data_IF_264958888213
#
_entry.id   IF_264958888213
#
_cell.length_a   1.000
_cell.length_b   1.000
_cell.length_c   1.000
_cell.angle_alpha   90.00
_cell.angle_beta   90.00
_cell.angle_gamma   90.00
#
_symmetry.space_group_name_H-M   'P 1'
#
loop_
_entity.id
_entity.type
_entity.pdbx_description
1 polymer ?
#
# COMPACT_ATOMS: atom_id res chain seq x y z
N UNK A 1 -5.03 6.43 -5.37
CA UNK A 1 -4.03 7.47 -5.25
C UNK A 1 -3.79 8.01 -6.71
N UNK A 2 -3.00 8.97 -6.95
CA UNK A 2 -2.45 9.05 -8.56
C UNK A 2 -1.35 8.84 -9.00
N UNK A 3 -0.93 9.11 -10.76
CA UNK A 3 0.45 7.70 -10.87
C UNK A 3 1.80 8.01 -10.78
N UNK A 4 1.96 9.24 -10.18
CA UNK A 4 3.21 9.52 -9.60
C UNK A 4 3.87 8.99 -8.16
N UNK A 5 2.29 9.29 -6.93
CA UNK A 5 2.18 8.83 -5.83
C UNK A 5 2.25 6.98 -5.72
N UNK A 6 1.53 6.39 -6.65
CA UNK A 6 1.74 4.90 -6.73
C UNK A 6 3.27 4.80 -7.19
N UNK A 7 3.51 4.94 -8.10
CA UNK A 7 5.02 4.89 -8.39
C UNK A 7 6.13 5.10 -7.66
N UNK A 8 6.02 6.38 -6.65
CA UNK A 8 7.37 6.16 -5.77
C UNK A 8 6.95 5.49 -4.71
N UNK A 9 5.60 5.01 -3.68
CA UNK A 9 5.41 4.33 -3.43
C UNK A 9 5.67 2.98 -3.56
N UNK A 10 5.98 2.46 -4.88
CA UNK A 10 6.33 1.01 -5.52
C UNK A 10 8.14 1.56 -4.78
N UNK A 11 8.83 2.21 -5.23
CA UNK A 11 10.16 2.60 -5.21
C UNK A 11 10.66 2.86 -3.70
N UNK A 12 9.88 3.35 -2.75
CA UNK A 12 10.16 3.63 -1.83
C UNK A 12 10.23 2.40 -0.70
N UNK A 13 9.54 1.60 -1.46
CA UNK A 13 9.12 0.18 -0.70
C UNK A 13 10.38 -0.73 -1.42
N UNK A 14 10.69 -0.68 -2.44
CA UNK A 14 12.07 -1.14 -2.62
C UNK A 14 12.90 -0.60 -2.01
N UNK A 15 13.52 0.66 -1.81
CA UNK A 15 14.58 1.25 -1.02
C UNK A 15 14.40 1.11 0.61
N UNK A 16 13.13 0.79 1.21
CA UNK A 16 12.69 0.18 2.40
C UNK A 16 13.18 -1.56 2.75
N UNK A 17 13.13 -1.90 1.46
CA UNK A 17 14.06 -3.26 1.43
C UNK A 17 15.53 -3.17 1.47
N UNK A 18 15.78 -2.39 0.69
CA UNK A 18 17.32 -2.33 0.32
C UNK A 18 18.10 -1.98 2.03
N UNK A 19 17.21 -1.17 3.16
CA UNK A 19 17.38 -0.81 4.20
C UNK A 19 17.57 -1.83 5.55
N UNK A 20 16.77 -2.87 4.98
CA UNK A 20 16.61 -4.16 5.85
C UNK A 20 18.17 -4.73 6.48
N UNK A 21 19.02 -4.42 5.94
CA UNK A 21 20.08 -4.90 6.51
C UNK A 21 20.76 -3.59 7.34
N UNK A 22 20.25 -2.70 7.76
CA UNK A 22 20.34 -1.88 9.36
C UNK A 22 19.21 -2.03 10.23
N UNK A 23 18.16 -2.30 9.38
CA UNK A 23 16.50 -2.58 10.30
C UNK A 23 16.50 -3.82 11.13
N UNK A 24 17.11 -4.68 10.27
CA UNK A 24 16.68 -6.10 10.90
C UNK A 24 18.06 -6.73 11.37
N UNK A 25 18.20 -7.54 12.34
CA UNK A 25 19.55 -7.54 13.17
C UNK A 25 19.74 -8.94 12.81
N UNK A 26 20.45 -9.32 12.45
CA UNK A 26 21.49 -10.89 11.93
C UNK A 26 21.29 -11.79 13.24
N UNK A 27 20.48 -12.02 13.76
CA UNK A 27 20.43 -12.66 15.19
C UNK A 27 20.22 -14.21 14.64
N UNK A 28 18.78 -14.38 14.14
CA UNK A 28 18.52 -15.96 13.92
C UNK A 28 18.56 -16.29 12.47
N UNK A 29 18.46 -17.32 12.02
CA UNK A 29 18.24 -17.87 10.64
C UNK A 29 17.57 -17.12 9.95
N UNK A 30 15.96 -16.92 10.23
CA UNK A 30 14.76 -15.99 9.74
C UNK A 30 14.96 -15.32 9.73
N UNK A 31 16.42 -14.05 10.16
CA UNK A 31 16.42 -12.47 9.95
C UNK A 31 17.78 -12.60 8.72
N UNK A 32 18.23 -13.97 8.86
CA UNK A 32 19.76 -13.73 7.76
C UNK A 32 18.60 -14.09 6.33
N UNK A 33 17.84 -15.26 6.68
CA UNK A 33 16.87 -15.43 5.26
C UNK A 33 16.32 -14.51 4.72
N UNK A 34 15.62 -14.17 5.73
CA UNK A 34 14.74 -12.78 4.94
C UNK A 34 15.20 -11.42 4.44
N UNK A 35 16.55 -11.15 5.24
CA UNK A 35 17.76 -10.35 4.63
C UNK A 35 18.18 -10.33 2.86
N UNK A 36 18.36 -12.10 2.77
CA UNK A 36 18.84 -12.41 1.27
C UNK A 36 17.74 -12.48 0.68
N UNK A 37 16.47 -12.64 0.73
CA UNK A 37 15.02 -12.84 -0.05
C UNK A 37 15.29 -11.55 -0.42
N UNK A 38 15.26 -9.85 0.28
CA UNK A 38 15.13 -9.12 0.06
C UNK A 38 16.03 -8.55 -0.36
N UNK A 39 17.44 -9.09 -0.50
CA UNK A 39 18.73 -7.83 -1.08
C UNK A 39 18.42 -8.33 -2.69
N UNK A 40 17.59 -9.80 -3.00
CA UNK A 40 17.55 -10.49 -3.95
C UNK A 40 15.92 -9.88 -5.13
N UNK A 41 15.58 -9.77 -4.21
CA UNK A 41 14.27 -9.08 -4.93
C UNK A 41 14.76 -7.42 -4.96
N UNK A 42 15.69 -6.54 -4.59
CA UNK A 42 16.03 -5.54 -4.59
C UNK A 42 16.46 -5.46 -5.91
N UNK A 43 17.75 -6.51 -6.22
CA UNK A 43 18.90 -6.84 -6.96
C UNK A 43 17.54 -7.19 -8.49
N UNK A 44 16.27 -7.60 -8.23
CA UNK A 44 15.47 -7.94 -9.44
C UNK A 44 14.95 -6.90 -9.77
N UNK A 45 14.44 -5.79 -8.78
CA UNK A 45 13.67 -4.83 -9.15
C UNK A 45 13.80 -3.82 -10.10
N UNK A 46 15.86 -3.63 -9.87
CA UNK A 46 16.67 -2.97 -10.54
C UNK A 46 16.52 -2.92 -11.57
N UNK A 47 16.52 -4.04 -12.10
CA UNK A 47 16.87 -4.30 -13.46
C UNK A 47 15.16 -4.24 -14.42
N UNK A 48 14.03 -3.99 -13.32
CA UNK A 48 12.73 -3.55 -14.51
C UNK A 48 12.58 -1.98 -14.16
N UNK A 49 13.26 -1.50 -13.14
CA UNK A 49 12.66 0.03 -12.82
C UNK A 49 12.33 0.95 -13.62
N UNK A 50 12.37 0.97 -14.51
CA UNK A 50 12.04 1.83 -15.75
C UNK A 50 10.75 2.01 -16.01
N UNK A 51 9.83 0.78 -15.95
CA UNK A 51 8.18 1.09 -16.20
C UNK A 51 7.61 1.18 -14.92
N UNK A 52 8.42 1.04 -13.87
CA UNK A 52 7.39 1.39 -12.67
C UNK A 52 6.08 2.31 -12.63
N UNK A 53 6.56 3.68 -12.94
CA UNK A 53 5.11 4.35 -13.63
C UNK A 53 4.32 3.81 -13.99
N UNK A 54 4.39 3.43 -15.61
CA UNK A 54 3.47 2.89 -16.48
C UNK A 54 2.40 1.73 -15.57
N UNK A 55 3.49 0.71 -15.41
CA UNK A 55 3.16 -0.40 -14.48
C UNK A 55 2.06 -0.06 -13.53
N UNK A 56 2.57 0.76 -12.95
CA UNK A 56 2.00 1.29 -11.09
C UNK A 56 0.50 1.76 -11.38
N UNK A 57 0.42 2.51 -12.53
CA UNK A 57 -0.81 3.42 -13.64
C UNK A 57 -1.59 2.19 -14.14
N UNK A 58 -1.43 1.28 -14.89
CA UNK A 58 -2.08 0.57 -15.36
C UNK A 58 -3.21 -0.50 -15.08
N UNK A 59 -3.81 0.07 -13.43
CA UNK A 59 -5.10 -0.26 -13.08
C UNK A 59 -6.39 0.63 -13.45
N UNK A 60 -5.58 1.96 -13.26
CA UNK A 60 -6.48 3.66 -13.19
C UNK A 60 -6.40 3.77 -15.17
N UNK A 61 -5.37 3.60 -15.77
CA UNK A 61 -5.13 3.60 -17.09
C UNK A 61 -5.74 2.85 -18.04
N UNK A 62 -5.91 1.52 -17.60
CA UNK A 62 -6.09 0.66 -18.80
C UNK A 62 -6.90 -0.42 -18.38
N UNK A 63 -6.85 -0.89 -16.60
CA UNK A 63 -8.22 -2.00 -16.38
C UNK A 63 -9.49 -1.49 -16.21
N UNK A 64 -9.54 0.36 -15.63
CA UNK A 64 -10.18 1.16 -15.21
C UNK A 64 -11.65 0.80 -14.15
N UNK A 65 -11.55 -0.28 -13.34
CA UNK A 65 -12.32 -0.93 -12.39
C UNK A 65 -12.23 0.14 -11.04
N UNK A 66 -12.08 1.15 -10.97
CA UNK A 66 -12.06 2.46 -9.97
C UNK A 66 -13.25 2.06 -9.40
N UNK A 67 -14.60 1.47 -9.70
CA UNK A 67 -15.67 1.15 -8.87
C UNK A 67 -15.27 0.29 -8.37
N UNK A 68 -14.90 -0.65 -8.17
CA UNK A 68 -14.71 -2.30 -7.64
C UNK A 68 -13.60 -2.32 -7.21
N UNK A 69 -12.34 -2.76 -7.66
CA UNK A 69 -11.06 -3.64 -7.38
C UNK A 69 -9.93 -2.04 -6.70
N UNK A 70 -10.46 -1.00 -6.43
CA UNK A 70 -9.46 0.09 -5.82
C UNK A 70 -10.45 0.69 -4.70
N UNK A 71 -11.36 -0.54 -4.77
CA UNK A 71 -12.42 0.42 -3.20
C UNK A 71 -12.69 -0.84 -2.04
N UNK A 72 -12.83 -0.97 -1.37
CA UNK A 72 -13.63 -1.77 -0.13
C UNK A 72 -14.15 -1.16 0.89
N UNK A 73 -15.45 -0.33 0.32
CA UNK A 73 -16.21 0.76 1.31
C UNK A 73 -17.21 0.25 2.38
N UNK A 74 -16.60 1.30 3.29
CA UNK A 74 -17.05 0.76 5.06
C UNK A 74 -18.34 1.86 5.23
N UNK A 75 -19.23 0.96 6.11
CA UNK A 75 -19.85 2.41 6.74
C UNK A 75 -20.38 1.94 8.13
N UNK A 76 -20.68 3.12 9.34
CA UNK A 76 -20.88 2.41 10.63
C UNK A 76 -22.19 1.48 10.46
N UNK A 77 -22.81 0.12 10.89
CA UNK A 77 -23.71 -0.62 10.87
C UNK A 77 -25.06 0.61 11.48
N UNK A 78 -25.81 0.32 10.62
CA UNK A 78 -27.28 0.55 11.28
C UNK A 78 -28.35 -0.61 11.01
N UNK A 79 -29.00 -0.62 11.64
CA UNK A 79 -30.10 -2.01 11.69
C UNK A 79 -30.86 -2.05 10.41
N UNK A 80 -30.72 -3.35 9.73
CA UNK A 80 -31.06 -3.52 8.16
C UNK A 80 -30.62 -3.53 7.22
N UNK A 81 -28.99 -3.15 7.95
CA UNK A 81 -27.68 -3.13 6.77
C UNK A 81 -27.39 -4.67 6.38
N UNK A 82 -26.92 -5.02 6.30
CA UNK A 82 -26.34 -6.59 4.66
C UNK A 82 -25.79 -7.08 5.50
N UNK A 83 -24.91 -6.71 6.16
CA UNK A 83 -24.08 -7.58 7.06
C UNK A 83 -23.57 -6.72 8.15
N UNK A 84 -23.24 -7.48 9.51
CA UNK A 84 -22.93 -6.70 10.40
C UNK A 84 -21.16 -7.32 11.18
N UNK A 85 -20.39 -6.69 10.99
CA UNK A 85 -19.09 -7.31 11.49
C UNK A 85 -18.24 -6.23 12.62
N UNK A 86 -17.66 -6.53 13.55
CA UNK A 86 -17.52 -6.05 14.94
C UNK A 86 -15.83 -6.10 14.80
N UNK A 87 -15.20 -7.08 14.45
CA UNK A 87 -14.16 -7.37 14.48
C UNK A 87 -13.24 -6.39 13.83
N UNK A 88 -12.01 -6.06 14.11
CA UNK A 88 -10.87 -4.80 13.67
C UNK A 88 -9.27 -6.25 14.13
N UNK A 89 -8.85 -6.76 12.96
CA UNK A 89 -7.77 -7.42 12.84
C UNK A 89 -6.67 -6.84 13.64
N UNK A 90 -5.75 -7.46 14.26
CA UNK A 90 -4.58 -6.48 14.46
C UNK A 90 -3.66 -6.54 13.37
N UNK A 91 -2.80 -5.28 13.22
CA UNK A 91 -1.88 -4.75 12.06
C UNK A 91 -0.63 -5.01 13.36
N UNK A 92 0.71 -4.69 12.69
CA UNK A 92 2.03 -4.79 13.01
C UNK A 92 1.95 -2.89 14.28
N UNK A 93 2.50 -2.89 15.04
CA UNK A 93 2.15 -1.54 15.98
C UNK A 93 3.15 -0.46 15.15
N UNK A 94 3.81 -0.77 14.64
CA UNK A 94 5.03 0.04 13.69
C UNK A 94 3.83 0.66 13.04
N UNK A 95 2.85 0.20 12.31
CA UNK A 95 1.60 0.94 11.71
C UNK A 95 1.06 2.26 12.85
N UNK A 96 1.37 3.11 11.69
CA UNK A 96 0.26 4.47 11.94
C UNK A 96 -0.94 4.31 11.96
N UNK A 97 -1.68 3.78 10.97
CA UNK A 97 -3.10 3.71 10.87
C UNK A 97 -3.72 2.44 11.79
N UNK A 98 -3.04 1.79 12.38
CA UNK A 98 -3.66 0.90 13.31
C UNK A 98 -3.10 1.72 14.59
N UNK A 99 -2.13 2.45 15.03
CA UNK A 99 -2.45 3.10 16.34
C UNK A 99 -3.22 4.33 16.43
N UNK A 100 -3.37 4.95 15.88
CA UNK A 100 -4.47 6.06 15.69
C UNK A 100 -5.60 5.86 14.95
N UNK A 101 -6.11 4.29 14.32
CA UNK A 101 -7.26 4.08 14.04
C UNK A 101 -8.24 3.33 15.28
N UNK A 102 -7.01 2.40 16.02
CA UNK A 102 -7.38 2.46 17.41
C UNK A 102 -8.32 3.42 18.47
N UNK A 103 -7.94 4.94 18.38
CA UNK A 103 -8.27 6.00 19.00
C UNK A 103 -9.25 6.40 18.35
N UNK A 104 -9.92 5.77 17.12
CA UNK A 104 -10.90 6.14 16.62
C UNK A 104 -12.27 5.86 17.38
N UNK A 105 -13.72 7.03 17.69
CA UNK A 105 -14.47 7.03 18.37
C UNK A 105 -15.58 5.57 17.49
N UNK A 106 -15.15 5.09 16.30
CA UNK A 106 -15.49 4.05 15.48
C UNK A 106 -15.04 2.49 16.25
N UNK A 107 -13.59 2.85 16.68
CA UNK A 107 -12.88 1.56 16.73
C UNK A 107 -13.77 0.77 17.74
N UNK A 108 -13.75 -0.80 17.61
CA UNK A 108 -15.01 -1.50 18.62
C UNK A 108 -16.35 -1.31 17.88
N UNK A 109 -16.44 0.00 17.36
CA UNK A 109 -18.34 -0.19 16.95
C UNK A 109 -18.30 -0.84 15.41
N UNK A 110 -19.88 -1.76 15.42
CA UNK A 110 -20.02 -2.40 14.26
C UNK A 110 -20.35 -1.82 12.93
N UNK A 111 -19.92 -1.92 12.07
CA UNK A 111 -19.95 -1.65 10.47
C UNK A 111 -20.47 -2.76 9.44
N UNK A 112 -20.32 -1.93 8.83
CA UNK A 112 -21.20 -3.21 7.37
C UNK A 112 -19.93 -2.55 6.36
N UNK A 113 -19.86 -3.29 5.40
CA UNK A 113 -19.05 -3.58 3.85
C UNK A 113 -20.32 -3.24 2.43
N UNK A 114 -19.91 -2.37 2.01
CA UNK A 114 -20.81 -2.51 0.92
C UNK A 114 -20.70 -2.87 -0.31
N UNK A 115 -19.80 -2.23 -0.69
CA UNK A 115 -19.24 -2.52 -1.72
C UNK A 115 -17.26 -2.52 -1.91
N UNK A 116 -16.90 -3.25 -3.17
CA UNK A 116 -15.62 -3.43 -3.88
C UNK A 116 -14.72 -4.25 -3.17
N UNK A 117 -13.61 -4.95 -4.03
CA UNK A 117 -12.94 -6.04 -3.60
C UNK A 117 -11.46 -5.67 -3.63
N UNK A 118 -11.19 -5.23 -3.09
CA UNK A 118 -9.94 -4.68 -3.45
C UNK A 118 -8.55 -5.55 -2.33
N UNK A 119 -9.27 -5.96 -1.02
CA UNK A 119 -8.35 -7.03 -0.50
C UNK A 119 -8.32 -8.11 -1.64
N UNK A 120 -8.98 -8.52 -2.29
CA UNK A 120 -9.43 -9.93 -2.85
C UNK A 120 -8.42 -9.94 -4.58
N UNK A 121 -8.78 -8.27 -4.71
CA UNK A 121 -7.56 -8.20 -5.99
C UNK A 121 -6.05 -8.23 -5.67
N UNK A 122 -5.43 -7.92 -4.08
CA UNK A 122 -4.55 -7.50 -3.57
C UNK A 122 -3.90 -9.22 -3.39
N UNK A 123 -4.79 -9.80 -2.92
CA UNK A 123 -4.37 -11.79 -2.71
C UNK A 123 -4.52 -12.75 -3.87
N UNK A 124 -5.12 -12.12 -4.77
CA UNK A 124 -5.01 -12.55 -6.36
C UNK A 124 -3.88 -12.54 -7.40
N UNK A 125 -3.41 -11.13 -7.31
CA UNK A 125 -2.22 -10.61 -7.30
C UNK A 125 -0.98 -10.92 -6.84
N UNK A 126 -1.14 -11.22 -5.66
CA UNK A 126 0.27 -11.90 -4.97
C UNK A 126 0.75 -12.79 -5.02
N UNK A 127 -1.01 -14.24 -5.12
CA UNK A 127 -0.81 -15.90 -5.67
C UNK A 127 0.28 -15.81 -6.81
N UNK A 128 -0.81 -15.08 -7.89
CA UNK A 128 -0.42 -14.86 -9.86
C UNK A 128 0.97 -14.74 -9.36
N UNK A 129 1.74 -13.41 -9.01
CA UNK A 129 3.35 -13.05 -8.78
C UNK A 129 3.71 -14.85 -8.83
N UNK A 130 3.91 -15.99 -7.41
CA UNK A 130 4.31 -16.60 -6.87
C UNK A 130 3.91 -17.68 -8.35
N UNK A 131 2.71 -17.67 -8.80
CA UNK A 131 2.77 -18.90 -10.06
C UNK A 131 3.38 -18.72 -11.20
N UNK A 132 3.41 -17.14 -11.35
CA UNK A 132 3.99 -16.37 -12.49
C UNK A 132 6.01 -16.78 -12.44
N UNK A 133 6.22 -16.58 -11.46
CA UNK A 133 7.81 -17.38 -11.71
C UNK A 133 7.64 -18.57 -11.16
N UNK A 134 7.26 -19.51 -10.80
CA UNK A 134 7.11 -21.00 -11.28
C UNK A 134 7.36 -21.49 -12.41
N UNK A 135 6.34 -20.84 -13.25
CA UNK A 135 5.89 -20.77 -14.82
C UNK A 135 7.41 -20.54 -15.64
N UNK A 136 7.85 -19.41 -15.23
CA UNK A 136 9.43 -18.55 -15.43
C UNK A 136 10.52 -19.62 -15.36
N UNK A 137 10.36 -20.49 -14.24
CA UNK A 137 11.65 -21.40 -13.77
C UNK A 137 11.03 -22.61 -14.63
N UNK A 138 10.08 -23.08 -14.80
CA UNK A 138 9.87 -24.63 -15.21
C UNK A 138 9.65 -24.48 -16.89
N UNK A 139 9.47 -23.54 -17.42
CA UNK A 139 8.94 -23.30 -18.46
C UNK A 139 10.13 -23.59 -19.46
N UNK A 140 10.44 -24.35 -20.91
CA UNK A 140 11.69 -23.87 -21.20
C UNK A 140 11.91 -22.64 -21.75
N UNK A 141 12.95 -21.99 -22.18
CA UNK A 141 13.39 -20.62 -22.43
C UNK A 141 12.34 -20.65 -24.17
N UNK A 142 11.94 -19.93 -23.83
CA UNK A 142 11.17 -19.70 -25.35
C UNK A 142 9.69 -19.95 -25.06
N UNK A 143 9.08 -20.20 -24.36
CA UNK A 143 7.95 -21.46 -23.86
C UNK A 143 6.66 -20.30 -24.51
N UNK A 144 5.82 -20.14 -25.27
CA UNK A 144 5.01 -19.06 -25.32
C UNK A 144 3.53 -18.63 -24.45
N UNK A 145 3.76 -19.97 -23.45
CA UNK A 145 3.05 -20.07 -21.96
C UNK A 145 3.70 -19.33 -21.17
N UNK A 146 4.79 -18.96 -21.24
CA UNK A 146 5.88 -18.86 -19.82
C UNK A 146 5.98 -17.11 -20.09
N UNK A 147 5.52 -16.39 -18.75
CA UNK A 147 5.59 -15.10 -18.52
C UNK A 147 6.55 -14.82 -18.80
N UNK A 148 6.99 -13.66 -19.11
CA UNK A 148 8.36 -12.49 -19.11
C UNK A 148 8.75 -11.94 -17.63
N UNK A 149 10.08 -12.05 -17.37
CA UNK A 149 10.41 -11.07 -16.37
C UNK A 149 9.80 -9.64 -16.13
N UNK A 150 9.55 -9.21 -17.29
CA UNK A 150 8.94 -7.51 -17.65
C UNK A 150 7.51 -8.17 -17.31
N UNK A 151 6.74 -9.39 -17.87
CA UNK A 151 5.29 -9.20 -17.64
C UNK A 151 5.26 -9.72 -15.96
N UNK A 152 5.78 -10.10 -15.49
CA UNK A 152 6.27 -10.66 -13.52
C UNK A 152 6.29 -8.51 -13.08
N UNK A 153 7.15 -8.12 -13.62
CA UNK A 153 7.38 -6.75 -12.94
C UNK A 153 6.71 -5.93 -13.10
N UNK A 154 6.06 -6.23 -14.28
CA UNK A 154 4.55 -5.24 -14.68
C UNK A 154 3.21 -5.26 -13.44
N UNK A 155 3.14 -6.59 -13.07
CA UNK A 155 1.83 -7.32 -12.02
C UNK A 155 2.64 -6.73 -10.55
N UNK A 156 4.01 -6.81 -10.31
CA UNK A 156 4.03 -6.22 -8.94
C UNK A 156 3.90 -4.69 -8.73
N UNK A 157 4.26 -3.90 -9.47
CA UNK A 157 3.70 -2.42 -10.16
C UNK A 157 1.95 -2.68 -9.95
N UNK A 158 1.46 -3.27 -10.53
CA UNK A 158 -0.04 -3.40 -10.70
C UNK A 158 -0.13 -3.87 -9.22
N UNK A 159 0.13 -4.57 -8.54
CA UNK A 159 -0.43 -5.40 -6.91
C UNK A 159 -0.05 -3.98 -6.22
N UNK A 160 1.14 -3.36 -6.57
CA UNK A 160 1.35 -2.07 -5.67
C UNK A 160 0.43 -1.40 -5.43
N UNK A 161 -0.26 -0.60 -7.17
CA UNK A 161 -1.17 0.21 -6.55
C UNK A 161 -2.61 -0.13 -6.05
N UNK A 162 -3.10 -1.46 -6.11
CA UNK A 162 -3.98 -1.92 -5.31
C UNK A 162 -3.58 -1.43 -3.52
N UNK A 163 -2.48 -2.49 -3.10
CA UNK A 163 -1.88 -2.37 -1.89
C UNK A 163 -2.17 -0.59 -1.35
N UNK A 164 -1.06 0.40 -2.08
CA UNK A 164 -1.63 1.87 -1.90
C UNK A 164 -3.07 2.22 -1.64
N UNK A 165 -3.93 1.88 -2.40
CA UNK A 165 -5.28 1.96 -2.79
C UNK A 165 -5.90 1.51 -1.17
N UNK A 166 -5.57 0.61 -0.95
CA UNK A 166 -6.12 0.25 0.68
C UNK A 166 -5.68 1.01 1.80
N UNK A 167 -4.55 2.07 1.59
CA UNK A 167 -4.31 2.97 2.47
C UNK A 167 -4.96 4.56 1.95
N UNK A 168 -5.42 4.94 1.24
CA UNK A 168 -6.35 5.86 0.77
C UNK A 168 -7.37 5.80 1.49
N UNK A 169 -7.61 6.50 2.44
CA UNK A 169 -8.99 6.22 3.27
C UNK A 169 -10.24 6.66 2.77
N UNK A 170 -10.38 7.29 1.75
CA UNK A 170 -11.81 8.17 0.89
C UNK A 170 -12.17 6.47 0.10
N UNK A 171 -10.92 5.38 -0.26
CA UNK A 171 -11.20 4.11 -0.89
C UNK A 171 -11.98 3.22 -0.08
N UNK A 172 -12.10 3.49 1.35
CA UNK A 172 -12.68 2.68 2.30
C UNK A 172 -13.89 3.56 2.91
N UNK A 173 -14.43 4.88 2.64
CA UNK A 173 -15.48 4.83 2.96
C UNK A 173 -16.39 5.32 2.00
N UNK A 174 -17.75 5.28 2.54
CA UNK A 174 -18.90 4.56 1.51
C UNK A 174 -19.13 6.43 1.24
N UNK A 175 -19.20 7.43 2.23
CA UNK A 175 -19.27 8.76 1.76
C UNK A 175 -18.71 8.81 0.02
N UNK A 176 -19.55 9.79 -0.62
CA UNK A 176 -19.41 9.83 -2.51
C UNK A 176 -18.09 11.41 -2.54
N UNK A 177 -17.40 11.51 -1.98
CA UNK A 177 -15.87 12.38 -1.99
C UNK A 177 -15.38 12.51 -3.26
N UNK A 178 -15.53 11.37 -4.47
CA UNK A 178 -15.93 12.05 -5.69
C UNK A 178 -16.86 13.06 -6.06
N UNK A 179 -18.15 13.30 -5.42
CA UNK A 179 -18.89 14.00 -6.29
C UNK A 179 -18.70 15.11 -5.47
N UNK A 180 -19.71 16.34 -6.14
CA UNK A 180 -19.84 17.34 -5.41
C UNK A 180 -18.29 17.86 -5.89
N UNK A 181 -18.25 18.61 -4.72
CA UNK A 181 -16.66 19.39 -4.65
C UNK A 181 -15.23 18.91 -5.18
N UNK A 182 -15.53 17.05 -5.04
CA UNK A 182 -14.49 16.30 -5.45
C UNK A 182 -12.93 16.38 -4.26
N UNK A 183 -13.31 16.57 -3.64
CA UNK A 183 -12.44 16.46 -2.16
C UNK A 183 -11.56 15.20 -2.49
N UNK A 184 -11.93 14.47 -3.03
CA UNK A 184 -11.05 12.83 -3.50
C UNK A 184 -10.34 13.59 -4.12
N UNK A 185 -10.57 13.67 -5.31
CA UNK A 185 -8.98 14.08 -6.44
C UNK A 185 -8.57 15.27 -5.71
N UNK A 186 -8.99 15.92 -5.08
CA UNK A 186 -8.25 16.69 -4.80
C UNK A 186 -7.19 16.90 -3.82
N UNK A 187 -7.19 15.47 -3.19
CA UNK A 187 -6.18 15.16 -2.06
C UNK A 187 -5.19 14.49 -2.80
N UNK A 188 -5.80 13.16 -3.72
CA UNK A 188 -5.15 13.05 -4.18
C UNK A 188 -4.14 13.49 -5.06
N UNK A 189 -5.01 14.70 -5.87
CA UNK A 189 -3.39 15.62 -6.96
C UNK A 189 -2.79 16.15 -6.09
N UNK A 190 -3.02 17.10 -4.52
CA UNK A 190 -2.31 17.66 -4.03
C UNK A 190 -0.84 16.38 -3.76
N UNK A 191 -1.26 15.50 -3.08
CA UNK A 191 0.23 14.81 -3.35
C UNK A 191 0.82 14.51 -4.46
N UNK A 192 0.33 14.14 -5.85
CA UNK A 192 0.97 13.73 -6.99
C UNK A 192 1.68 15.37 -7.24
N UNK A 193 1.12 16.18 -7.13
CA UNK A 193 1.42 17.68 -7.69
C UNK A 193 2.53 17.81 -6.14
N UNK A 194 3.15 17.48 -5.10
CA UNK A 194 3.83 17.48 -4.59
C UNK A 194 4.79 16.46 -4.34
N UNK A 195 4.93 15.31 -5.16
CA UNK A 195 5.54 14.06 -5.68
C UNK A 195 6.31 14.49 -6.97
N UNK A 196 6.23 14.95 -7.77
CA UNK A 196 6.31 15.91 -9.14
C UNK A 196 7.30 16.79 -9.18
N UNK A 197 7.01 17.91 -7.96
CA UNK A 197 7.72 19.30 -7.91
C UNK A 197 8.98 18.70 -7.21
N UNK A 198 9.20 17.50 -6.77
CA UNK A 198 10.02 17.08 -5.70
C UNK A 198 10.73 15.94 -6.18
N UNK A 199 10.88 15.84 -7.27
CA UNK A 199 11.63 14.66 -8.16
C UNK A 199 11.78 14.64 -10.03
N UNK A 200 12.75 14.40 -10.04
CA UNK A 200 13.34 14.94 -11.70
C UNK A 200 12.80 14.11 -12.48
N UNK A 201 12.22 14.27 -13.51
CA UNK A 201 11.24 13.20 -14.25
C UNK A 201 11.61 13.24 -15.67
N UNK A 202 11.76 12.15 -16.43
CA UNK A 202 12.18 11.82 -17.94
C UNK A 202 10.17 11.89 -18.13
N UNK A 203 10.30 12.86 -18.96
CA UNK A 203 8.68 12.71 -19.07
C UNK A 203 8.18 11.60 -20.75
N UNK A 204 9.98 12.09 -21.82
CA UNK A 204 9.49 11.43 -23.08
C UNK A 204 9.63 9.90 -22.68
N UNK A 205 10.04 9.13 -21.89
CA UNK A 205 9.83 7.67 -21.60
C UNK A 205 8.94 7.52 -20.14
N UNK A 206 8.11 8.27 -19.83
CA UNK A 206 7.28 7.77 -18.59
C UNK A 206 7.92 7.21 -17.25
N UNK A 207 9.47 7.75 -17.08
CA UNK A 207 9.89 7.41 -15.90
C UNK A 207 10.78 8.56 -14.76
N UNK A 208 10.82 8.35 -13.82
CA UNK A 208 11.91 9.19 -12.87
C UNK A 208 13.34 9.19 -13.59
N UNK A 209 13.97 10.47 -13.49
CA UNK A 209 15.67 10.20 -13.17
C UNK A 209 15.80 9.45 -12.14
N UNK A 210 17.29 8.76 -12.36
CA UNK A 210 17.79 8.07 -10.84
C UNK A 210 18.80 8.87 -10.31
N UNK A 211 19.14 8.76 -9.13
CA UNK A 211 20.22 8.46 -8.23
C UNK A 211 21.04 7.37 -8.61
N UNK A 212 22.47 7.76 -8.19
CA UNK A 212 23.62 6.74 -7.99
C UNK A 212 23.56 5.54 -7.59
N UNK A 213 22.36 5.27 -6.64
CA UNK A 213 21.60 3.61 -6.00
C UNK A 213 20.36 3.49 -6.90
N UNK A 214 19.79 3.86 -7.48
CA UNK A 214 19.27 3.56 -8.84
C UNK A 214 17.41 3.62 -8.34
N UNK A 215 17.36 4.92 -7.30
CA UNK A 215 16.26 5.32 -7.15
C UNK A 215 15.83 6.77 -7.37
N UNK A 216 14.71 7.18 -6.96
CA UNK A 216 13.95 8.64 -8.09
C UNK A 216 14.67 9.66 -7.23
N UNK A 217 15.30 10.66 -8.42
CA UNK A 217 16.42 11.67 -7.91
C UNK A 217 15.84 12.98 -7.45
N UNK A 218 15.35 13.15 -6.49
CA UNK A 218 15.27 14.03 -5.79
C UNK A 218 15.95 15.64 -6.02
N UNK A 219 14.51 16.38 -6.30
CA UNK A 219 15.34 18.03 -6.99
C UNK A 219 15.38 19.13 -5.13
N UNK A 220 15.64 19.48 -5.10
CA UNK A 220 16.05 20.63 -3.92
C UNK A 220 14.62 21.78 -3.45
N UNK A 221 13.67 21.24 -4.27
CA UNK A 221 12.42 21.82 -4.29
C UNK A 221 11.02 20.88 -3.46
N UNK A 222 11.88 19.67 -2.84
CA UNK A 222 10.26 19.07 -2.22
C UNK A 222 9.93 19.54 -1.04
N UNK A 223 8.74 18.96 -0.42
CA UNK A 223 8.11 19.00 0.97
C UNK A 223 8.67 18.86 1.78
N UNK A 224 8.71 19.33 3.19
CA UNK A 224 9.41 18.54 4.27
C UNK A 224 8.65 16.95 4.55
N UNK A 225 7.55 16.83 4.52
CA UNK A 225 6.35 15.85 5.26
C UNK A 225 6.99 14.76 3.65
N UNK A 226 7.25 15.02 2.76
CA UNK A 226 7.91 14.11 1.80
C UNK A 226 9.55 13.75 2.04
N UNK A 227 10.49 14.31 2.95
CA UNK A 227 11.63 14.07 3.92
C UNK A 227 11.41 13.23 4.51
N UNK A 228 10.78 13.24 5.40
CA UNK A 228 10.22 13.16 6.55
C UNK A 228 10.10 11.60 6.16
N UNK A 229 8.61 11.55 5.49
CA UNK A 229 8.36 10.00 4.52
C UNK A 229 10.04 8.99 4.14
N UNK A 230 10.51 9.42 3.71
CA UNK A 230 11.51 9.20 2.95
C UNK A 230 12.89 8.47 4.11
N UNK A 231 13.21 9.21 4.95
CA UNK A 231 13.80 8.87 6.42
C UNK A 231 13.07 7.81 6.79
N UNK A 232 11.62 8.10 7.31
CA UNK A 232 11.11 7.36 8.13
C UNK A 232 11.01 5.89 7.60
N UNK A 233 11.15 5.83 6.20
CA UNK A 233 11.29 4.26 5.10
C UNK A 233 12.24 3.68 5.53
N UNK A 234 13.31 3.86 6.09
CA UNK A 234 14.29 3.67 6.08
C UNK A 234 14.94 3.36 7.48
N UNK A 235 14.96 3.96 8.69
CA UNK A 235 14.91 3.83 9.97
C UNK A 235 13.87 3.53 10.59
N UNK A 236 12.28 3.37 10.44
CA UNK A 236 11.29 2.81 11.12
C UNK A 236 11.60 1.49 11.10
N UNK A 237 11.60 0.74 12.61
CA UNK A 237 11.29 -0.67 12.70
C UNK A 237 10.71 -1.34 11.11
N UNK A 238 11.60 -2.59 10.86
CA UNK A 238 10.65 -3.39 10.00
C UNK A 238 10.03 -4.87 10.63
N UNK A 239 8.88 -5.04 10.82
CA UNK A 239 7.95 -6.15 11.01
C UNK A 239 7.73 -7.27 9.76
N UNK A 240 8.48 -8.40 9.66
CA UNK A 240 7.81 -9.38 8.51
C UNK A 240 6.27 -9.64 8.70
N UNK A 241 5.85 -10.29 9.48
CA UNK A 241 4.37 -10.47 10.23
C UNK A 241 3.61 -9.83 9.67
N UNK A 242 2.33 -10.77 9.65
CA UNK A 242 1.08 -10.00 8.35
C UNK A 242 0.32 -8.67 10.28
N UNK A 243 1.31 -9.10 11.27
CA UNK A 243 0.05 -8.85 12.61
C UNK A 243 -0.19 -9.88 13.01
N UNK A 244 -0.33 -9.73 14.41
CA UNK A 244 -0.39 -11.13 15.33
C UNK A 244 -1.03 -10.69 16.76
N UNK A 245 -2.69 -11.42 16.93
CA UNK A 245 -3.30 -11.14 18.06
C UNK A 245 -2.78 -11.39 19.42
N UNK A 246 -2.58 -10.35 20.11
CA UNK A 246 -1.89 -10.51 21.52
C UNK A 246 -2.99 -11.74 22.27
N UNK A 247 -2.76 -12.99 22.27
CA UNK A 247 -3.58 -14.19 22.82
C UNK A 247 -3.97 -13.28 24.46
N UNK A 248 -3.23 -12.52 24.88
CA UNK A 248 -4.23 -12.40 26.47
C UNK A 248 -5.31 -11.80 26.61
N UNK A 249 -6.25 -11.33 25.35
CA UNK A 249 -7.84 -10.81 25.10
C UNK A 249 -8.49 -11.37 24.51
N UNK A 250 -8.65 -12.87 24.05
CA UNK A 250 -9.39 -13.91 23.77
C UNK A 250 -9.99 -13.27 22.00
N UNK A 251 -10.15 -12.06 21.55
CA UNK A 251 -10.78 -11.58 21.01
C UNK A 251 -10.17 -11.18 19.03
N UNK A 252 -8.75 -11.47 19.18
CA UNK A 252 -8.60 -10.88 17.66
C UNK A 252 -7.93 -12.43 16.91
N UNK A 253 -8.28 -12.35 15.52
CA UNK A 253 -8.07 -13.30 14.91
C UNK A 253 -6.57 -12.76 13.82
N UNK A 254 -5.58 -14.03 13.86
CA UNK A 254 -4.21 -13.70 13.29
C UNK A 254 -4.67 -13.04 12.04
N UNK A 255 -3.93 -12.56 11.18
CA UNK A 255 -3.15 -12.48 9.88
C UNK A 255 -2.72 -13.35 9.11
N UNK A 256 -2.75 -14.55 8.11
CA UNK A 256 -2.35 -15.31 7.90
C UNK A 256 -1.69 -15.44 6.08
N UNK A 257 -3.00 -14.29 5.79
CA UNK A 257 -2.80 -14.15 4.30
C UNK A 257 -2.59 -13.04 3.97
N UNK A 258 -2.53 -12.19 2.45
CA UNK A 258 -2.60 -11.32 1.85
C UNK A 258 -3.69 -10.19 2.08
N UNK A 259 -4.97 -11.01 2.19
CA UNK A 259 -6.14 -10.91 2.10
C UNK A 259 -6.82 -10.63 3.33
N UNK A 260 -6.13 -10.93 4.53
CA UNK A 260 -6.38 -11.04 5.86
C UNK A 260 -5.88 -9.69 6.48
N UNK A 261 -4.56 -9.06 5.89
CA UNK A 261 -4.03 -8.45 5.81
C UNK A 261 -4.38 -7.07 4.97
N UNK A 262 -4.22 -7.10 3.99
CA UNK A 262 -5.29 -5.81 3.64
C UNK A 262 -6.94 -5.67 3.85
N UNK A 263 -7.35 -7.07 4.07
CA UNK A 263 -8.39 -6.63 4.98
C UNK A 263 -8.90 -6.08 5.98
N UNK A 264 -7.26 -6.27 6.74
CA UNK A 264 -7.08 -4.99 8.37
C UNK A 264 -6.66 -3.94 7.74
N UNK A 265 -5.92 -3.73 7.19
CA UNK A 265 -5.77 -2.34 6.44
C UNK A 265 -7.05 -1.56 5.75
N UNK A 266 -7.62 -2.19 5.16
CA UNK A 266 -8.26 -1.35 4.48
C UNK A 266 -9.64 -0.74 5.64
N UNK A 267 -9.91 -1.59 7.01
CA UNK A 267 -10.75 -1.20 7.50
C UNK A 267 -10.23 0.05 8.76
N UNK A 268 -8.95 -0.11 9.29
CA UNK A 268 -8.65 0.77 9.44
C UNK A 268 -8.12 2.18 8.81
N UNK A 269 -8.21 2.27 7.07
CA UNK A 269 -8.30 3.30 6.72
C UNK A 269 -9.84 4.08 7.10
N UNK A 270 -10.29 2.91 6.80
CA UNK A 270 -11.83 3.71 7.18
C UNK A 270 -12.18 4.31 8.30
N UNK A 271 -11.35 3.92 9.59
CA UNK A 271 -11.43 4.30 10.73
C UNK A 271 -10.63 5.69 10.67
N UNK A 272 -9.84 5.72 9.89
CA UNK A 272 -8.40 6.94 9.85
C UNK A 272 -9.49 8.04 8.49
N UNK A 273 -10.74 7.59 7.92
CA UNK A 273 -11.54 8.21 7.26
C UNK A 273 -12.47 9.17 7.91
N UNK A 274 -12.79 8.19 8.95
CA UNK A 274 -13.70 9.21 9.85
C UNK A 274 -13.09 9.81 10.77
N UNK A 275 -12.26 10.11 10.59
CA UNK A 275 -10.71 10.82 11.74
C UNK A 275 -10.81 12.07 11.07
N UNK A 276 -10.25 12.04 9.43
CA UNK A 276 -10.05 12.96 8.70
C UNK A 276 -11.10 13.78 7.87
N UNK A 277 -12.15 13.15 8.44
CA UNK A 277 -13.62 13.41 7.68
C UNK A 277 -14.53 13.21 8.80
N UNK A 278 -15.07 14.33 9.38
CA UNK A 278 -16.28 13.18 10.91
C UNK A 278 -17.22 13.31 10.51
N UNK A 279 -18.47 12.43 11.13
CA UNK A 279 -19.28 12.08 11.20
C UNK A 279 -19.88 13.95 10.86
N UNK A 280 -21.42 13.91 9.95
CA UNK A 280 -21.86 15.66 9.89
C UNK A 280 -21.22 16.00 8.55
N UNK A 281 -19.75 15.54 8.08
CA UNK A 281 -19.54 15.82 6.74
C UNK A 281 -19.68 15.15 5.59
N UNK A 282 -20.49 15.33 4.50
CA UNK A 282 -20.39 14.97 3.31
C UNK A 282 -20.44 15.44 2.30
N UNK A 283 -20.39 15.30 0.87
CA UNK A 283 -19.78 15.12 -0.05
C UNK A 283 -20.82 16.81 -0.33
N UNK A 284 -21.89 17.06 0.29
CA UNK A 284 -22.99 18.11 0.09
C UNK A 284 -22.51 19.38 0.72
N UNK A 285 -21.73 19.52 2.11
CA UNK A 285 -21.07 20.68 3.00
C UNK A 285 -19.57 20.67 3.34
N UNK A 286 -18.75 19.46 2.66
CA UNK A 286 -17.31 19.39 2.62
C UNK A 286 -16.69 20.09 1.30
N UNK A 287 -15.81 21.24 1.86
CA UNK A 287 -15.40 21.58 0.36
C UNK A 287 -13.67 22.09 0.61
N UNK A 288 -12.34 22.17 -0.19
CA UNK A 288 -11.30 22.20 0.35
C UNK A 288 -10.35 23.11 1.42
N UNK A 289 -11.58 24.19 1.19
CA UNK A 289 -11.21 25.36 2.70
C UNK A 289 -12.04 24.70 3.70
N UNK A 290 -13.21 24.55 4.07
CA UNK A 290 -13.35 23.35 5.13
C UNK A 290 -12.95 22.09 5.64
N UNK A 291 -12.42 21.13 4.54
CA UNK A 291 -11.63 20.08 4.70
C UNK A 291 -10.18 20.37 5.90
N UNK A 292 -9.44 21.87 5.31
CA UNK A 292 -8.23 22.32 5.72
C UNK A 292 -8.17 22.61 6.83
N UNK A 293 -9.25 23.20 7.29
CA UNK A 293 -9.86 24.55 8.23
C UNK A 293 -10.38 22.77 9.53
N UNK A 294 -10.68 21.51 8.91
CA UNK A 294 -11.41 20.63 10.26
C UNK A 294 -10.11 20.30 11.16
N UNK A 295 -10.91 20.46 12.43
CA UNK A 295 -10.25 20.43 13.42
C UNK A 295 -10.59 18.93 13.94
N UNK A 296 -9.19 17.85 13.44
CA UNK A 296 -9.29 16.39 13.23
C UNK A 296 -7.96 15.81 14.67
N UNK A 297 -7.49 16.93 14.54
CA UNK A 297 -6.08 16.44 16.04
C UNK A 297 -5.28 16.30 15.51
N UNK A 298 -4.97 16.44 13.66
CA UNK A 298 -4.03 16.39 12.85
C UNK A 298 -3.73 17.65 11.96
N UNK A 299 -2.63 17.66 11.60
CA UNK A 299 -2.51 18.49 10.47
C UNK A 299 -2.34 17.97 9.06
N UNK A 300 -3.03 17.82 7.56
CA UNK A 300 -3.58 16.95 6.64
C UNK A 300 -2.11 16.41 6.24
N UNK A 301 -0.64 16.83 6.44
CA UNK A 301 0.37 16.87 5.91
C UNK A 301 0.98 15.48 7.06
N UNK A 302 0.31 15.78 8.11
CA UNK A 302 0.79 14.33 9.00
C UNK A 302 0.01 12.89 8.69
N UNK A 303 -0.94 13.17 8.51
CA UNK A 303 -2.24 12.27 7.83
C UNK A 303 -1.51 11.57 6.27
N UNK A 304 -0.54 13.11 5.41
CA UNK A 304 -0.56 12.38 4.59
C UNK A 304 0.79 11.60 4.78
N UNK A 305 1.75 11.61 5.16
CA UNK A 305 3.19 11.27 5.55
C UNK A 305 2.75 9.82 6.54
N UNK A 306 1.82 9.32 7.14
CA UNK A 306 1.23 8.31 7.88
C UNK A 306 0.82 7.83 6.41
N UNK A 307 0.12 7.57 5.61
CA UNK A 307 -0.72 7.18 4.78
C UNK A 307 0.02 6.40 4.02
N UNK A 308 0.84 7.47 3.38
CA UNK A 308 2.27 6.75 2.67
C UNK A 308 3.44 5.69 3.25
N UNK A 309 3.68 6.12 4.76
CA UNK A 309 4.42 5.42 5.03
C UNK A 309 4.06 4.30 5.50
N UNK A 310 2.82 3.70 5.64
CA UNK A 310 2.07 2.49 5.95
C UNK A 310 1.70 1.72 4.80
N UNK A 311 1.36 2.83 3.64
CA UNK A 311 1.41 2.23 2.18
C UNK A 311 2.82 1.49 1.74
N UNK A 312 3.62 2.11 2.06
CA UNK A 312 5.30 1.92 1.76
C UNK A 312 5.33 0.33 2.16
N UNK A 313 4.91 0.47 3.84
CA UNK A 313 5.62 -0.91 4.55
C UNK A 313 4.82 -1.75 4.21
N UNK A 314 3.46 -1.82 3.38
CA UNK A 314 3.00 -2.84 3.59
C UNK A 314 3.35 -3.28 1.67
N UNK A 315 3.34 -2.17 1.28
CA UNK A 315 3.96 -2.81 -0.59
C UNK A 315 5.29 -3.80 0.01
N UNK A 316 6.10 -3.48 0.68
CA UNK A 316 7.06 -3.73 0.89
C UNK A 316 7.31 -5.34 1.40
N UNK A 317 6.57 -5.48 2.29
CA UNK A 317 5.73 -6.57 3.23
C UNK A 317 5.49 -7.32 2.35
N UNK A 318 4.15 -6.95 1.66
CA UNK A 318 3.62 -8.03 0.74
C UNK A 318 4.08 -8.54 -0.58
N UNK A 319 5.56 -7.86 -1.28
CA UNK A 319 6.13 -8.03 -2.08
C UNK A 319 6.93 -9.39 -1.66
N UNK A 320 7.88 -8.97 -0.48
CA UNK A 320 8.49 -10.05 0.09
C UNK A 320 7.99 -11.08 0.73
N UNK A 321 7.14 -10.99 1.12
CA UNK A 321 6.25 -12.36 1.03
C UNK A 321 6.02 -13.46 -0.09
N UNK A 322 5.44 -12.82 -1.13
CA UNK A 322 5.32 -13.09 -2.47
C UNK A 322 6.96 -13.77 -2.63
N UNK A 323 7.91 -12.70 -2.85
CA UNK A 323 9.12 -13.57 -2.94
C UNK A 323 9.83 -14.27 -2.42
N UNK A 324 9.45 -14.45 -0.64
CA UNK A 324 9.83 -15.42 -0.35
C UNK A 324 9.37 -17.10 -0.46
N UNK A 325 8.24 -16.95 -0.67
CA UNK A 325 7.30 -18.09 -1.00
C UNK A 325 7.73 -18.84 -2.23
N UNK A 326 8.06 -17.95 -3.51
CA UNK A 326 8.85 -18.29 -4.52
C UNK A 326 9.55 -19.09 -4.14
N UNK A 327 10.79 -18.06 -3.61
CA UNK A 327 12.05 -18.80 -3.79
C UNK A 327 12.37 -19.88 -2.94
N UNK A 328 11.75 -19.99 -1.63
CA UNK A 328 11.49 -21.17 -0.78
C UNK A 328 10.86 -22.39 -1.73
N UNK A 329 10.29 -22.31 -2.73
CA UNK A 329 9.75 -23.31 -3.69
C UNK A 329 10.64 -23.68 -4.47
N UNK A 330 11.56 -22.37 -4.92
CA UNK A 330 12.62 -23.12 -6.11
C UNK A 330 13.67 -23.88 -5.55
N UNK A 331 13.87 -23.85 -4.13
CA UNK A 331 15.28 -24.01 -3.45
C UNK A 331 14.63 -25.18 -2.56
N UNK A 332 13.81 -26.21 -3.08
CA UNK A 332 12.76 -27.67 -2.71
C UNK A 332 13.35 -28.44 -3.99
N UNK A 333 13.50 -27.68 -4.89
CA UNK A 333 12.92 -28.05 -6.54
C UNK A 333 13.99 -28.02 -7.54
N UNK A 334 15.41 -27.49 -6.93
CA UNK A 334 16.47 -27.78 -7.55
C UNK A 334 17.17 -28.31 -6.09
#
# INVERSE_FOLDING_TARGET
>A
MKKYSHAWIAFLAIKRLDALRFLVPEKTNSDITLRKDANSLVKWFKDYRDFVIAGAWYPDEVFKDMGTSHILKYKPYREGDKTRYSEFRPLPDTMECYVLGRESPLFGQPYSIEDGNLADRCESLAHGLVDSFKMLHREDKGCPISPSANHIATRFFILSHYIADCHMPLHCDVRSFSSGKDIHGAIEKSWDDDIRKSYELDTDNERFFYDKYGYPLRTGRGKEWLAHVEEQAITRPYVHSWGTANRKNGALRDNRSTWDYMSAVSAYSYLLAYRMIPLGYDESNIDKTVFRNLDTGLPFERYSEMIFLDAIDSVSRVWLHAWARYRRWAEKKG
#
